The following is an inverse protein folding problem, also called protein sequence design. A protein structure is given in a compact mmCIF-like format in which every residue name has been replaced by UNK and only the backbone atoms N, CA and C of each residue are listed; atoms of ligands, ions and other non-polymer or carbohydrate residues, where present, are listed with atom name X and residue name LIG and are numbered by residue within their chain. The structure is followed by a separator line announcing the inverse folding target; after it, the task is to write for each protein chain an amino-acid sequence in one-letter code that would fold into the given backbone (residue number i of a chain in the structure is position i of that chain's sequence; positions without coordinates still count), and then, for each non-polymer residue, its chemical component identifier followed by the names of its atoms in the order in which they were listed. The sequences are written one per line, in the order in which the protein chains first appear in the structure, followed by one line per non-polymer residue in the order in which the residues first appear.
data_IF_458281829364
#
_entry.id   IF_458281829364
#
_cell.length_a   1.000
_cell.length_b   1.000
_cell.length_c   1.000
_cell.angle_alpha   90.00
_cell.angle_beta   90.00
_cell.angle_gamma   90.00
#
_symmetry.space_group_name_H-M   'P 1'
#
loop_
_entity.id
_entity.type
_entity.pdbx_description
1 polymer ?
#
# COMPACT_ATOMS: atom_id res chain seq x y z
N UNK A 1 -31.63 19.64 32.27
CA UNK A 1 -30.82 18.86 31.27
C UNK A 1 -30.69 18.61 29.91
N UNK A 2 -30.65 19.60 29.27
CA UNK A 2 -31.02 19.40 28.05
C UNK A 2 -29.98 18.39 27.31
N UNK A 3 -29.90 17.15 27.07
CA UNK A 3 -29.60 15.70 26.55
C UNK A 3 -29.52 16.68 25.14
N UNK A 4 -28.62 17.56 24.52
CA UNK A 4 -28.15 17.79 23.16
C UNK A 4 -27.86 16.61 22.46
N UNK A 5 -28.94 16.01 22.02
CA UNK A 5 -28.96 14.65 20.91
C UNK A 5 -27.76 15.06 19.96
N UNK A 6 -26.46 15.08 19.95
CA UNK A 6 -25.47 15.21 19.42
C UNK A 6 -25.70 14.48 18.14
N UNK A 7 -26.40 14.58 17.12
CA UNK A 7 -27.32 14.08 15.85
C UNK A 7 -26.00 14.48 15.01
N UNK A 8 -24.69 13.97 15.10
CA UNK A 8 -23.68 13.74 14.39
C UNK A 8 -23.60 12.99 12.84
N UNK A 9 -23.83 13.38 11.58
CA UNK A 9 -24.44 12.39 10.97
C UNK A 9 -23.41 11.28 10.90
N UNK A 10 -23.11 10.19 11.14
CA UNK A 10 -22.57 8.81 10.87
C UNK A 10 -22.52 8.57 9.70
N UNK A 11 -20.86 8.34 9.13
CA UNK A 11 -20.83 7.79 7.49
C UNK A 11 -20.80 6.48 8.19
N UNK A 12 -21.83 5.44 7.32
CA UNK A 12 -22.27 4.18 7.52
C UNK A 12 -21.92 3.26 6.08
N UNK A 13 -21.09 2.74 6.06
CA UNK A 13 -20.18 2.27 4.94
C UNK A 13 -20.64 0.78 4.95
N UNK A 14 -21.41 -0.05 4.06
CA UNK A 14 -21.83 -1.14 3.86
C UNK A 14 -21.31 -2.02 3.88
N UNK A 15 -20.48 -2.74 4.45
CA UNK A 15 -19.33 -4.11 4.58
C UNK A 15 -20.58 -5.70 3.73
N UNK A 16 -20.40 -5.43 2.81
CA UNK A 16 -20.44 -7.03 2.30
C UNK A 16 -19.40 -8.32 2.22
N UNK A 17 -19.45 -8.68 3.50
CA UNK A 17 -18.50 -9.77 3.47
C UNK A 17 -18.53 -10.99 2.53
N UNK A 18 -17.57 -11.41 2.10
CA UNK A 18 -17.69 -12.74 1.35
C UNK A 18 -16.14 -13.31 1.55
N UNK A 19 -16.58 -14.56 2.63
CA UNK A 19 -15.29 -14.91 2.65
C UNK A 19 -14.44 -16.15 1.23
N UNK A 20 -15.12 -16.47 0.42
CA UNK A 20 -14.84 -16.59 -1.04
C UNK A 20 -13.72 -15.42 -1.79
N UNK A 21 -14.26 -14.44 -2.09
CA UNK A 21 -13.44 -13.04 -2.65
C UNK A 21 -12.31 -12.97 -1.40
N UNK A 22 -12.30 -12.64 -0.29
CA UNK A 22 -10.74 -13.09 0.19
C UNK A 22 -10.24 -14.25 0.40
N UNK A 23 -10.62 -15.22 -0.19
CA UNK A 23 -9.85 -16.24 -0.37
C UNK A 23 -9.35 -16.07 -1.88
N UNK A 24 -10.07 -15.95 -2.93
CA UNK A 24 -9.64 -15.77 -4.13
C UNK A 24 -8.66 -14.51 -4.04
N UNK A 25 -8.64 -13.66 -3.42
CA UNK A 25 -7.90 -12.46 -3.45
C UNK A 25 -6.10 -13.25 -2.45
N UNK A 26 -6.00 -13.94 -1.96
CA UNK A 26 -5.17 -14.60 -1.01
C UNK A 26 -4.50 -15.29 -2.34
N UNK A 27 -5.16 -16.16 -2.46
CA UNK A 27 -4.58 -17.29 -3.67
C UNK A 27 -4.20 -16.40 -4.99
N UNK A 28 -4.64 -15.55 -5.15
CA UNK A 28 -4.06 -14.10 -6.20
C UNK A 28 -2.67 -14.00 -5.70
N UNK A 29 -2.68 -13.01 -4.65
CA UNK A 29 -1.61 -12.93 -3.98
C UNK A 29 -0.47 -14.03 -4.00
N UNK A 30 -0.59 -15.21 -3.20
CA UNK A 30 0.32 -15.75 -3.25
C UNK A 30 0.77 -16.58 -4.80
N UNK A 31 -0.26 -16.82 -5.53
CA UNK A 31 0.57 -17.23 -7.05
C UNK A 31 1.60 -15.94 -7.59
N UNK A 32 1.47 -14.49 -7.30
CA UNK A 32 2.12 -13.39 -7.62
C UNK A 32 3.11 -13.44 -6.90
N UNK A 33 3.60 -13.76 -5.31
CA UNK A 33 4.37 -14.07 -4.87
C UNK A 33 5.29 -15.23 -5.46
N UNK A 34 4.51 -16.63 -5.94
CA UNK A 34 5.89 -17.04 -6.36
C UNK A 34 6.21 -16.69 -7.56
N UNK A 35 5.11 -15.66 -8.80
CA UNK A 35 5.92 -15.56 -9.67
C UNK A 35 7.52 -14.52 -9.56
N UNK A 36 6.85 -13.69 -9.07
CA UNK A 36 7.78 -12.88 -8.83
C UNK A 36 9.24 -13.26 -7.78
N UNK A 37 9.38 -14.18 -6.85
CA UNK A 37 10.53 -15.16 -6.68
C UNK A 37 10.59 -15.98 -7.74
N UNK A 38 10.27 -16.76 -8.78
CA UNK A 38 10.70 -17.04 -9.99
C UNK A 38 11.28 -16.51 -10.67
N UNK A 39 11.14 -15.16 -11.13
CA UNK A 39 11.20 -13.79 -11.71
C UNK A 39 12.66 -13.61 -11.30
N UNK A 40 12.91 -13.76 -9.92
CA UNK A 40 13.96 -13.49 -9.20
C UNK A 40 14.63 -13.99 -9.47
N UNK A 41 14.68 -16.04 -9.68
CA UNK A 41 15.89 -16.80 -9.80
C UNK A 41 16.28 -16.34 -11.03
N UNK A 42 15.11 -16.41 -12.23
CA UNK A 42 15.20 -16.33 -13.59
C UNK A 42 16.20 -15.56 -14.21
N UNK A 43 15.84 -13.96 -13.47
CA UNK A 43 17.22 -13.06 -13.53
C UNK A 43 18.53 -13.15 -12.86
N UNK A 44 18.33 -13.53 -11.71
CA UNK A 44 20.00 -13.84 -10.89
C UNK A 44 20.70 -14.99 -11.95
N UNK A 45 20.20 -16.19 -12.53
CA UNK A 45 20.47 -16.89 -13.22
C UNK A 45 20.88 -16.62 -14.55
N UNK A 46 20.44 -15.75 -15.40
CA UNK A 46 20.36 -15.24 -16.37
C UNK A 46 21.98 -14.03 -16.69
N UNK A 47 21.48 -13.40 -15.63
CA UNK A 47 22.78 -12.05 -15.34
C UNK A 47 24.08 -12.80 -14.83
N UNK A 48 24.39 -14.14 -14.48
CA UNK A 48 25.04 -15.21 -13.83
C UNK A 48 25.86 -15.37 -15.09
N UNK A 49 24.92 -16.20 -16.47
CA UNK A 49 25.22 -16.43 -17.79
C UNK A 49 25.53 -15.61 -18.49
N UNK A 50 25.22 -14.40 -18.77
CA UNK A 50 26.53 -13.16 -19.34
C UNK A 50 27.52 -12.44 -18.43
N UNK A 51 28.06 -13.37 -17.37
CA UNK A 51 29.25 -12.95 -16.66
C UNK A 51 29.26 -11.70 -16.09
N UNK A 52 27.77 -10.81 -15.60
CA UNK A 52 27.26 -9.74 -15.39
C UNK A 52 27.64 -8.53 -15.62
N UNK A 53 27.84 -8.93 -17.05
CA UNK A 53 28.10 -7.51 -18.33
C UNK A 53 26.48 -7.83 -18.73
N UNK A 54 26.05 -6.60 -17.98
CA UNK A 54 24.52 -5.70 -18.47
C UNK A 54 25.03 -5.86 -19.71
N UNK A 55 25.88 -4.98 -20.58
CA UNK A 55 25.63 -4.93 -22.16
C UNK A 55 25.75 -5.90 -22.99
N UNK A 56 26.30 -7.24 -22.15
CA UNK A 56 26.71 -8.22 -23.20
C UNK A 56 25.38 -8.96 -22.91
N UNK A 57 23.96 -8.95 -22.05
CA UNK A 57 22.60 -9.41 -22.64
C UNK A 57 21.57 -8.75 -23.23
N UNK A 58 20.83 -9.65 -23.82
CA UNK A 58 19.72 -9.41 -25.31
C UNK A 58 19.11 -8.70 -24.32
N UNK A 59 17.90 -8.24 -24.79
CA UNK A 59 16.67 -6.77 -24.73
C UNK A 59 15.69 -7.91 -23.18
N UNK A 60 15.54 -9.20 -23.39
CA UNK A 60 15.19 -9.70 -22.45
C UNK A 60 15.73 -9.35 -21.08
N UNK A 61 16.76 -8.76 -20.64
CA UNK A 61 17.14 -8.64 -19.38
C UNK A 61 15.92 -7.18 -18.98
N UNK A 62 15.91 -6.56 -19.67
CA UNK A 62 15.24 -5.25 -19.38
C UNK A 62 13.37 -5.77 -18.37
N UNK A 63 13.12 -7.00 -18.57
CA UNK A 63 11.83 -7.55 -18.45
C UNK A 63 12.27 -8.11 -17.31
N UNK A 64 13.17 -9.46 -17.39
CA UNK A 64 13.66 -9.69 -15.87
C UNK A 64 14.00 -8.98 -15.02
N UNK A 65 14.94 -8.00 -15.36
CA UNK A 65 15.04 -7.47 -13.87
C UNK A 65 14.05 -6.62 -12.99
N UNK A 66 12.40 -6.65 -13.63
CA UNK A 66 11.65 -6.06 -13.14
C UNK A 66 10.67 -7.18 -12.46
N UNK A 67 11.14 -8.48 -12.27
CA UNK A 67 10.71 -9.61 -11.40
C UNK A 67 11.68 -9.73 -9.66
N UNK A 68 12.68 -9.11 -10.16
CA UNK A 68 14.34 -9.25 -9.28
C UNK A 68 13.26 -8.11 -7.83
N UNK A 69 13.01 -9.27 -6.75
CA UNK A 69 12.85 -8.47 -5.53
C UNK A 69 14.05 -8.19 -5.12
N UNK A 70 15.02 -8.70 -5.18
CA UNK A 70 16.45 -8.00 -4.38
C UNK A 70 16.95 -6.68 -5.06
N UNK A 71 16.33 -5.89 -6.24
CA UNK A 71 16.13 -4.67 -6.87
C UNK A 71 15.20 -3.54 -6.29
N UNK A 72 15.72 -2.28 -5.87
CA UNK A 72 14.53 -1.61 -5.92
C UNK A 72 14.11 -0.66 -7.25
N UNK A 73 13.23 -0.01 -7.01
CA UNK A 73 12.60 0.64 -8.22
C UNK A 73 12.43 -0.95 -9.49
N UNK A 74 11.77 -1.53 -8.85
CA UNK A 74 11.41 -2.32 -10.03
C UNK A 74 10.14 -3.24 -10.01
N UNK A 75 9.08 -3.39 -10.32
CA UNK A 75 8.00 -4.31 -10.30
C UNK A 75 7.83 -5.21 -9.47
N UNK A 76 9.02 -5.70 -8.81
CA UNK A 76 8.81 -6.79 -7.80
C UNK A 76 8.89 -5.64 -6.44
N UNK A 77 9.91 -5.31 -6.30
CA UNK A 77 9.44 -4.24 -5.10
C UNK A 77 8.38 -3.14 -4.84
N UNK A 78 7.85 -3.15 -6.51
CA UNK A 78 6.42 -2.50 -6.58
C UNK A 78 5.43 -3.25 -5.37
N UNK A 79 5.39 -4.57 -5.84
CA UNK A 79 4.62 -5.21 -5.33
C UNK A 79 4.63 -5.48 -3.79
N UNK A 80 5.92 -5.89 -3.31
CA UNK A 80 6.26 -5.79 -2.10
C UNK A 80 5.49 -4.56 -1.17
N UNK A 81 6.17 -3.49 -1.92
CA UNK A 81 5.76 -1.77 -0.60
C UNK A 81 3.69 -2.20 -0.82
N UNK A 82 3.42 -2.41 -2.23
CA UNK A 82 1.86 -2.68 -1.90
C UNK A 82 1.82 -3.28 -0.74
N UNK A 83 2.18 -4.83 -1.00
CA UNK A 83 1.31 -5.98 0.19
C UNK A 83 1.71 -5.20 1.26
N UNK A 84 2.33 -4.56 1.74
CA UNK A 84 2.84 -4.03 3.18
C UNK A 84 2.04 -2.88 3.23
N UNK A 85 1.16 -2.08 2.08
CA UNK A 85 0.45 -0.88 2.19
C UNK A 85 -0.65 -1.31 2.45
N UNK A 86 -0.95 -2.93 2.32
CA UNK A 86 -2.36 -3.62 2.39
C UNK A 86 -2.56 -4.04 3.21
N UNK A 87 -1.23 -4.61 4.24
CA UNK A 87 -1.34 -5.06 5.58
C UNK A 87 -2.10 -3.72 6.05
N UNK A 88 -1.10 -2.39 6.02
CA UNK A 88 -1.52 -1.15 6.75
C UNK A 88 -3.26 -0.52 6.85
N UNK A 89 -3.71 -0.83 5.60
CA UNK A 89 -5.16 -0.64 5.10
C UNK A 89 -5.79 -1.85 5.92
N UNK A 90 -5.72 -2.53 6.20
CA UNK A 90 -6.39 -3.81 6.57
C UNK A 90 -6.39 -3.77 8.54
N UNK A 91 -4.99 -3.46 8.62
CA UNK A 91 -4.78 -3.44 10.09
C UNK A 91 -5.85 -1.75 10.84
N UNK A 92 -5.63 -0.55 9.50
CA UNK A 92 -6.45 0.34 10.47
C UNK A 92 -7.95 0.41 10.08
N UNK A 93 -8.56 -0.60 8.83
CA UNK A 93 -10.42 -0.97 8.84
C UNK A 93 -10.15 -2.02 10.39
N UNK A 94 -9.25 -2.90 10.29
CA UNK A 94 -9.66 -3.49 12.26
C UNK A 94 -9.12 -2.57 13.12
N UNK A 95 -8.72 -1.81 13.14
CA UNK A 95 -8.40 -0.85 14.33
C UNK A 95 -9.76 0.06 14.49
N UNK A 96 -10.95 0.69 13.36
CA UNK A 96 -12.04 1.32 13.30
C UNK A 96 -13.18 0.00 13.61
N UNK A 97 -12.83 -1.04 13.13
CA UNK A 97 -14.34 -2.00 13.36
C UNK A 97 -14.08 -2.07 15.15
N UNK A 98 -12.72 -2.50 15.72
CA UNK A 98 -12.48 -2.59 17.33
C UNK A 98 -13.16 -1.82 17.79
N UNK A 99 -12.90 -0.36 17.47
CA UNK A 99 -13.34 0.89 18.26
C UNK A 99 -15.11 0.98 18.05
N UNK A 100 -15.42 0.16 17.27
CA UNK A 100 -16.84 0.52 17.31
C UNK A 100 -17.61 -0.48 18.05
N UNK A 101 -16.71 -1.86 17.22
CA UNK A 101 -17.87 -3.05 17.89
C UNK A 101 -17.29 -3.35 20.24
N UNK A 102 -16.04 -3.26 20.18
CA UNK A 102 -15.88 -2.96 21.20
C UNK A 102 -16.49 -2.47 22.71
N UNK A 103 -17.21 -2.82 23.45
CA UNK A 103 -17.64 -2.12 24.35
C UNK A 103 -17.14 -2.26 25.97
N UNK A 104 -15.92 -3.35 25.83
CA UNK A 104 -15.37 -3.30 27.11
C UNK A 104 -13.79 -1.97 26.89
N UNK A 105 -13.70 -1.18 27.77
CA UNK A 105 -12.57 -0.69 28.17
C UNK A 105 -11.15 -1.11 27.68
N UNK A 106 -10.80 -2.45 28.53
CA UNK A 106 -9.85 -3.29 27.39
C UNK A 106 -9.69 -3.18 25.88
N UNK A 107 -10.69 -4.01 25.73
CA UNK A 107 -10.83 -4.09 23.81
C UNK A 107 -10.73 -3.01 23.68
N UNK A 108 -11.33 -1.80 23.82
CA UNK A 108 -10.92 -0.31 23.32
C UNK A 108 -9.44 0.13 23.03
N UNK A 109 -8.83 -0.31 24.14
CA UNK A 109 -7.40 0.27 24.48
C UNK A 109 -6.68 -0.61 23.24
N UNK A 110 -6.81 -2.17 23.49
CA UNK A 110 -5.46 -3.31 22.76
C UNK A 110 -6.26 -3.15 21.31
N UNK A 111 -7.50 -2.36 21.04
CA UNK A 111 -7.34 -2.01 19.25
C UNK A 111 -6.29 -0.94 18.94
N UNK A 112 -6.02 -0.47 20.24
CA UNK A 112 -4.59 0.09 19.29
C UNK A 112 -3.64 -0.28 18.45
N UNK A 113 -3.42 -1.11 19.06
CA UNK A 113 -2.23 -2.21 18.42
C UNK A 113 -2.55 -2.66 16.99
N UNK A 114 -4.18 -2.21 16.76
CA UNK A 114 -3.71 -1.91 15.03
C UNK A 114 -3.31 -1.35 14.17
N UNK A 115 -3.40 0.15 15.10
CA UNK A 115 -2.88 1.45 15.02
C UNK A 115 -1.59 1.43 14.86
N UNK A 116 -0.86 0.54 15.88
CA UNK A 116 0.62 0.20 15.49
C UNK A 116 1.04 -0.67 14.20
N UNK A 117 0.33 -1.54 13.81
CA UNK A 117 0.52 -2.24 12.91
C UNK A 117 0.24 -1.21 11.63
N UNK A 118 -0.89 -0.63 11.81
CA UNK A 118 -1.09 0.57 10.47
C UNK A 118 0.26 1.28 9.97
N UNK A 119 0.85 1.88 11.79
CA UNK A 119 1.59 2.75 11.08
C UNK A 119 3.31 1.96 10.81
N UNK A 120 3.86 0.89 11.67
CA UNK A 120 4.84 0.05 10.83
C UNK A 120 4.82 -0.50 9.86
N UNK A 121 3.54 -1.04 9.05
CA UNK A 121 3.56 -1.59 7.42
C UNK A 121 3.67 -0.40 6.95
N UNK A 122 3.28 0.93 7.01
CA UNK A 122 2.93 2.12 5.90
C UNK A 122 4.53 2.15 6.30
N UNK A 123 5.21 2.16 7.24
CA UNK A 123 6.95 3.10 7.04
C UNK A 123 7.33 1.68 6.05
N UNK A 124 7.18 1.00 6.58
CA UNK A 124 7.99 -0.39 5.75
C UNK A 124 7.28 -0.88 4.27
N UNK A 125 6.47 -0.02 3.92
CA UNK A 125 5.78 0.08 2.58
C UNK A 125 6.50 0.98 1.37
N UNK A 126 6.80 2.44 2.36
CA UNK A 126 7.38 3.62 2.24
C UNK A 126 9.32 3.11 2.01
N UNK A 127 9.58 2.68 3.20
CA UNK A 127 11.02 2.00 2.73
C UNK A 127 11.62 0.88 1.72
N UNK A 128 10.46 0.03 1.65
CA UNK A 128 10.49 -0.77 0.29
C UNK A 128 10.37 0.02 -1.01
N UNK A 129 10.15 0.88 -1.25
CA UNK A 129 10.44 1.61 -2.20
C UNK A 129 11.38 2.43 -2.28
N UNK A 130 12.02 3.09 -0.88
CA UNK A 130 12.85 4.15 -0.32
C UNK A 130 13.89 3.90 -0.33
N UNK A 131 14.20 2.83 -0.28
CA UNK A 131 15.46 2.03 0.67
C UNK A 131 15.97 3.28 1.92
N UNK A 132 14.98 3.63 2.57
CA UNK A 132 15.04 4.49 3.96
C UNK A 132 16.37 4.16 4.79
N UNK A 133 16.11 2.81 4.86
CA UNK A 133 17.47 2.15 6.45
C UNK A 133 18.42 2.11 5.50
N UNK A 134 18.87 1.32 4.53
CA UNK A 134 20.24 1.44 3.78
C UNK A 134 20.31 2.91 3.60
N UNK A 135 19.81 4.08 3.39
CA UNK A 135 20.07 5.39 3.30
C UNK A 135 20.60 5.80 4.44
N UNK A 136 19.85 5.55 5.95
CA UNK A 136 20.29 6.02 7.38
C UNK A 136 21.21 4.96 7.68
N UNK A 137 21.58 3.72 7.44
CA UNK A 137 22.78 2.42 7.24
C UNK A 137 24.27 3.64 6.60
N UNK A 138 24.07 4.16 5.44
CA UNK A 138 25.48 5.01 5.19
C UNK A 138 25.30 6.12 5.73
N UNK A 139 24.80 6.90 6.82
CA UNK A 139 24.66 8.23 7.97
C UNK A 139 25.51 7.85 8.82
N UNK A 140 25.53 6.16 9.40
CA UNK A 140 26.57 5.90 10.70
C UNK A 140 27.62 5.45 9.80
N UNK A 141 27.99 5.54 8.51
CA UNK A 141 29.42 6.02 8.34
C UNK A 141 30.19 7.23 8.49
N UNK A 142 29.31 8.26 9.00
CA UNK A 142 30.01 9.32 8.92
C UNK A 142 30.45 9.31 10.44
N UNK A 143 30.55 8.29 11.02
CA UNK A 143 30.99 8.45 12.44
C UNK A 143 32.02 8.76 12.58
N UNK A 144 32.63 9.91 13.68
CA UNK A 144 33.72 10.20 14.09
C UNK A 144 34.52 9.43 14.75
N UNK A 145 33.78 8.26 15.43
CA UNK A 145 34.81 7.39 16.28
C UNK A 145 35.48 6.31 16.39
N UNK A 146 35.80 6.12 14.97
CA UNK A 146 36.69 5.23 14.52
C UNK A 146 36.65 3.81 13.45
N UNK A 147 36.72 3.08 13.66
CA UNK A 147 37.00 2.14 12.47
C UNK A 147 35.75 1.15 12.71
N UNK A 148 34.96 0.89 13.46
CA UNK A 148 33.77 0.16 13.47
C UNK A 148 32.48 1.40 13.01
N UNK A 149 32.14 1.12 11.83
CA UNK A 149 30.70 1.71 11.16
C UNK A 149 29.38 0.40 11.32
N UNK A 150 28.52 0.56 12.32
CA UNK A 150 27.45 -0.36 12.64
C UNK A 150 26.54 -0.38 11.02
N UNK A 151 26.50 -1.31 10.53
CA UNK A 151 25.14 -1.31 9.72
C UNK A 151 24.03 -1.26 10.10
N UNK A 152 23.18 -1.01 9.23
CA UNK A 152 21.36 -0.48 9.23
C UNK A 152 20.95 -1.47 10.39
N UNK A 153 21.18 -2.89 10.05
CA UNK A 153 20.76 -3.76 11.14
C UNK A 153 21.02 -3.65 12.30
N UNK A 154 22.22 -3.18 12.86
CA UNK A 154 22.94 -2.97 14.31
C UNK A 154 21.78 -1.56 14.85
N UNK A 155 22.04 -0.58 13.51
CA UNK A 155 21.24 0.63 14.52
C UNK A 155 19.80 0.03 14.60
N UNK A 156 19.06 -0.53 13.96
CA UNK A 156 17.62 -1.07 14.23
C UNK A 156 17.48 -2.31 14.79
N UNK A 157 18.45 -3.24 15.03
CA UNK A 157 17.88 -4.55 15.90
C UNK A 157 17.15 -4.26 17.20
N UNK A 158 17.35 -3.23 17.48
CA UNK A 158 16.77 -3.17 18.94
C UNK A 158 14.92 -2.32 18.67
N UNK A 159 14.60 -1.44 17.65
CA UNK A 159 13.92 -1.33 17.48
C UNK A 159 12.67 -2.40 16.87
N UNK A 160 13.29 -3.34 15.73
CA UNK A 160 12.79 -4.57 15.32
C UNK A 160 12.30 -5.19 16.18
N UNK A 161 13.43 -5.21 17.20
CA UNK A 161 12.60 -6.26 18.10
C UNK A 161 11.66 -6.22 19.08
N UNK A 162 11.90 -4.71 19.68
CA UNK A 162 10.59 -4.43 20.24
C UNK A 162 9.47 -4.16 19.71
N UNK A 163 8.98 -4.11 18.32
CA UNK A 163 8.14 -4.61 17.46
C UNK A 163 7.42 -5.65 17.05
N UNK A 164 8.61 -6.52 16.58
CA UNK A 164 8.20 -8.12 16.66
C UNK A 164 7.40 -8.38 18.32
N UNK A 165 8.42 -8.46 19.56
CA UNK A 165 7.53 -8.96 20.70
C UNK A 165 6.39 -8.32 21.17
N UNK A 166 6.06 -6.49 20.56
CA UNK A 166 4.89 -5.96 20.81
C UNK A 166 4.01 -7.07 19.71
N UNK A 167 4.06 -6.94 18.53
CA UNK A 167 3.50 -7.44 17.73
C UNK A 167 2.75 -8.86 17.66
N UNK A 168 3.53 -10.04 18.53
CA UNK A 168 3.52 -11.33 19.06
C UNK A 168 2.45 -11.12 20.61
N UNK A 169 2.74 -10.52 21.34
CA UNK A 169 1.94 -9.87 22.73
C UNK A 169 1.06 -9.29 22.26
N UNK A 170 0.55 -8.62 21.18
CA UNK A 170 -0.77 -7.71 20.82
C UNK A 170 -1.84 -9.61 20.09
N UNK A 171 -1.02 -9.91 19.06
CA UNK A 171 -1.73 -11.22 18.87
C UNK A 171 -2.11 -12.33 19.57
N UNK A 172 -1.04 -12.89 20.45
CA UNK A 172 -1.79 -13.60 21.51
C UNK A 172 -2.98 -12.89 22.24
N UNK A 173 -2.92 -12.26 22.69
CA UNK A 173 -3.74 -11.10 23.53
C UNK A 173 -5.02 -10.69 23.13
N UNK A 174 -4.92 -10.08 22.16
CA UNK A 174 -6.19 -9.87 21.26
C UNK A 174 -7.03 -10.69 20.07
N UNK A 175 -5.89 -11.08 19.36
CA UNK A 175 -5.83 -11.68 17.94
C UNK A 175 -6.29 -13.45 18.23
N UNK A 176 -5.88 -13.97 19.69
CA UNK A 176 -5.53 -14.81 20.54
C UNK A 176 -7.09 -16.11 20.06
N UNK A 177 -8.49 -15.34 20.09
CA UNK A 177 -9.67 -16.02 20.35
C UNK A 177 -9.70 -16.90 18.63
N UNK A 178 -9.20 -16.15 18.01
CA UNK A 178 -8.87 -17.30 16.67
C UNK A 178 -7.72 -17.65 16.37
N UNK A 179 -7.35 -18.93 17.02
CA UNK A 179 -6.29 -19.73 16.75
C UNK A 179 -5.56 -19.87 15.47
N UNK A 180 -6.39 -20.00 13.85
CA UNK A 180 -5.80 -20.14 12.58
C UNK A 180 -5.13 -18.21 12.65
N UNK A 181 -6.15 -17.32 12.99
CA UNK A 181 -6.05 -15.44 12.71
C UNK A 181 -4.20 -15.77 13.05
N UNK A 182 -4.15 -16.28 14.85
CA UNK A 182 -2.95 -16.07 15.83
C UNK A 182 -1.77 -17.04 14.98
N UNK A 183 -1.90 -18.34 14.28
CA UNK A 183 -0.85 -19.09 13.81
C UNK A 183 -0.18 -17.94 12.54
N UNK A 184 -1.16 -17.84 11.38
CA UNK A 184 -0.67 -16.90 10.62
C UNK A 184 -0.09 -15.25 10.86
N UNK A 185 -0.20 -14.67 12.24
CA UNK A 185 0.05 -14.00 12.55
C UNK A 185 1.51 -14.15 13.11
N UNK A 186 2.04 -15.28 13.66
CA UNK A 186 3.21 -15.47 14.43
C UNK A 186 4.04 -15.84 13.08
N UNK A 187 3.93 -17.14 12.27
CA UNK A 187 4.14 -17.35 10.99
C UNK A 187 5.07 -16.09 10.42
N UNK A 188 4.10 -15.09 10.31
CA UNK A 188 4.09 -13.82 9.47
C UNK A 188 5.46 -13.17 10.46
N UNK A 189 5.54 -12.70 11.37
CA UNK A 189 6.01 -12.37 12.65
C UNK A 189 7.47 -13.26 12.50
N UNK A 190 7.70 -13.96 12.14
CA UNK A 190 8.42 -15.17 12.60
C UNK A 190 9.50 -14.69 11.13
N UNK A 191 8.88 -15.24 10.31
CA UNK A 191 9.70 -15.12 9.18
C UNK A 191 10.28 -13.40 8.38
N UNK A 192 9.45 -12.46 8.82
CA UNK A 192 9.81 -10.86 9.07
C UNK A 192 11.03 -10.96 9.93
N UNK A 193 11.16 -11.12 10.86
CA UNK A 193 11.83 -11.05 12.15
C UNK A 193 13.32 -11.89 11.59
N UNK A 194 13.26 -13.07 10.74
CA UNK A 194 14.21 -14.01 10.15
C UNK A 194 14.95 -12.74 8.86
N UNK A 195 14.36 -12.21 8.01
CA UNK A 195 15.31 -10.95 7.27
C UNK A 195 16.63 -10.19 7.87
N UNK A 196 16.88 -9.84 8.74
CA UNK A 196 18.03 -8.97 9.80
C UNK A 196 18.46 -10.00 9.32
N UNK A 197 18.52 -10.81 10.19
CA UNK A 197 19.72 -12.08 10.33
C UNK A 197 20.12 -12.29 8.79
N UNK A 198 19.14 -12.65 8.08
CA UNK A 198 19.73 -13.53 6.95
C UNK A 198 20.66 -12.18 6.05
N UNK A 199 20.63 -11.09 6.11
CA UNK A 199 21.82 -10.02 5.11
C UNK A 199 22.61 -9.97 6.06
N UNK A 200 22.63 -10.18 7.81
CA UNK A 200 23.38 -10.48 8.58
C UNK A 200 24.91 -11.45 8.15
N UNK A 201 23.96 -12.67 7.75
CA UNK A 201 24.61 -13.65 7.13
C UNK A 201 25.25 -13.45 5.85
N UNK A 202 24.67 -13.04 4.77
CA UNK A 202 24.89 -12.51 3.79
C UNK A 202 26.38 -11.42 3.42
N UNK A 203 26.12 -10.34 4.40
CA UNK A 203 27.24 -9.64 5.12
C UNK A 203 29.07 -10.64 5.66
N UNK A 204 28.59 -11.15 6.03
CA UNK A 204 29.58 -12.63 6.69
C UNK A 204 29.81 -13.31 5.44
N UNK A 205 29.49 -13.67 4.62
CA UNK A 205 29.36 -14.58 3.52
C UNK A 205 30.46 -13.70 2.34
N UNK A 206 29.97 -12.58 1.75
CA UNK A 206 30.61 -11.12 1.53
C UNK A 206 32.31 -11.22 2.13
N UNK A 207 32.45 -10.97 3.54
CA UNK A 207 33.33 -11.27 4.09
C UNK A 207 34.52 -11.94 4.50
N UNK A 208 34.36 -13.28 4.06
CA UNK A 208 34.86 -14.43 4.23
C UNK A 208 35.10 -14.92 2.69
N UNK A 209 34.51 -14.29 1.75
CA UNK A 209 34.93 -14.62 0.27
C UNK A 209 36.09 -14.80 0.07
N UNK A 210 37.22 -15.65 -0.68
CA UNK A 210 38.32 -15.34 -0.97
C UNK A 210 38.94 -14.15 -1.88
N UNK A 211 37.76 -13.74 -2.70
CA UNK A 211 37.61 -12.41 -3.92
C UNK A 211 36.44 -11.96 -3.40
N UNK A 212 36.17 -10.49 -2.47
CA UNK A 212 34.97 -9.60 -2.73
C UNK A 212 34.71 -9.20 -3.74
N UNK A 213 35.48 -8.98 -4.57
CA UNK A 213 34.97 -8.79 -6.37
C UNK A 213 34.72 -9.96 -6.87
N UNK A 214 34.82 -10.98 -6.71
CA UNK A 214 33.96 -12.13 -7.25
C UNK A 214 33.12 -12.72 -6.71
N UNK A 215 32.86 -12.39 -5.48
CA UNK A 215 31.52 -12.86 -4.96
C UNK A 215 30.21 -12.97 -5.26
N UNK A 216 29.64 -13.62 -5.17
CA UNK A 216 27.86 -13.22 -5.81
C UNK A 216 26.87 -13.98 -4.69
N UNK A 217 26.10 -13.10 -4.34
CA UNK A 217 24.83 -13.74 -3.41
C UNK A 217 24.63 -14.93 -4.17
N UNK A 218 24.23 -15.93 -3.33
CA UNK A 218 23.61 -17.24 -3.48
C UNK A 218 22.43 -17.11 -3.68
N UNK A 219 21.93 -17.64 -5.03
CA UNK A 219 20.40 -17.75 -5.67
C UNK A 219 19.52 -17.94 -4.44
N UNK A 220 19.68 -19.17 -3.40
CA UNK A 220 18.99 -19.78 -2.65
C UNK A 220 19.02 -18.57 -1.53
N UNK A 221 19.96 -18.23 -1.30
CA UNK A 221 20.53 -17.19 -0.01
C UNK A 221 18.89 -15.96 -0.44
N UNK A 222 18.69 -15.76 -1.89
CA UNK A 222 18.19 -14.11 -2.10
C UNK A 222 17.19 -15.06 -2.25
N UNK A 223 16.71 -16.45 -2.40
CA UNK A 223 15.06 -16.94 -2.32
C UNK A 223 14.39 -17.09 -1.10
N UNK A 224 15.37 -18.08 -0.15
CA UNK A 224 15.00 -17.29 1.29
C UNK A 224 15.01 -15.93 2.00
N UNK A 225 15.47 -14.87 1.80
CA UNK A 225 15.25 -13.80 2.54
C UNK A 225 14.12 -12.70 1.82
N UNK A 226 14.14 -12.50 0.11
CA UNK A 226 13.12 -12.08 -0.80
C UNK A 226 11.56 -13.11 -0.37
N UNK A 227 12.20 -14.71 -0.44
CA UNK A 227 10.77 -15.51 -0.34
C UNK A 227 10.14 -15.17 1.61
N UNK A 228 11.12 -15.45 2.42
CA UNK A 228 10.52 -15.14 4.41
C UNK A 228 10.14 -13.70 3.94
N UNK A 229 10.41 -12.57 3.17
CA UNK A 229 10.22 -11.52 3.51
C UNK A 229 8.21 -11.38 3.19
N UNK A 230 8.20 -12.18 1.55
CA UNK A 230 6.83 -11.50 0.47
C UNK A 230 5.87 -12.93 1.68
N UNK A 231 6.52 -13.96 2.12
CA UNK A 231 5.37 -14.63 2.46
C UNK A 231 4.76 -14.06 4.25
N UNK A 232 6.25 -13.71 4.75
CA UNK A 232 5.98 -13.49 5.94
C UNK A 232 4.84 -11.96 5.53
N UNK A 233 4.90 -11.39 5.06
CA UNK A 233 3.59 -10.56 4.82
C UNK A 233 2.59 -10.63 4.52
N UNK A 234 2.09 -11.39 3.47
CA UNK A 234 1.31 -12.32 2.81
C UNK A 234 0.62 -13.39 4.57
N UNK A 235 1.15 -13.25 5.04
CA UNK A 235 1.05 -14.41 6.38
C UNK A 235 0.20 -13.48 7.50
N UNK A 236 0.67 -12.27 7.50
CA UNK A 236 -0.01 -11.25 8.18
C UNK A 236 -1.26 -10.55 7.63
N UNK A 237 -1.39 -10.59 6.54
CA UNK A 237 -2.50 -9.96 5.87
C UNK A 237 -3.52 -10.94 5.72
N UNK A 238 -3.08 -12.88 5.91
CA UNK A 238 -4.07 -13.92 6.19
C UNK A 238 -4.40 -13.52 7.19
N UNK A 239 -3.82 -13.41 8.30
CA UNK A 239 -4.19 -13.61 9.65
C UNK A 239 -5.29 -12.55 10.42
N UNK A 240 -5.10 -10.80 9.82
CA UNK A 240 -5.92 -10.00 9.73
C UNK A 240 -7.26 -10.14 9.21
N UNK A 241 -7.16 -10.63 7.75
CA UNK A 241 -8.55 -11.07 6.96
C UNK A 241 -9.59 -11.90 8.02
N UNK A 242 -8.58 -12.87 8.95
CA UNK A 242 -9.03 -14.10 9.39
C UNK A 242 -10.08 -13.44 10.89
N UNK A 243 -8.85 -12.74 11.27
CA UNK A 243 -9.19 -11.90 12.44
C UNK A 243 -10.70 -10.87 11.75
N UNK A 244 -10.58 -10.41 11.27
CA UNK A 244 -11.87 -9.32 10.77
C UNK A 244 -12.98 -10.04 10.39
N UNK A 245 -13.02 -11.50 9.64
CA UNK A 245 -13.89 -12.21 9.35
C UNK A 245 -14.86 -12.81 10.60
N UNK A 246 -13.90 -12.71 11.75
CA UNK A 246 -14.15 -13.90 12.98
C UNK A 246 -15.33 -12.60 13.72
N UNK A 247 -14.46 -11.35 13.33
CA UNK A 247 -15.39 -10.38 14.02
C UNK A 247 -16.65 -9.69 13.61
N UNK A 248 -16.55 -10.23 11.63
CA UNK A 248 -18.00 -9.59 11.46
C UNK A 248 -18.82 -10.92 11.48
N UNK A 249 -18.55 -11.92 11.80
CA UNK A 249 -19.46 -13.00 12.22
C UNK A 249 -19.74 -12.99 13.18
N UNK A 250 -18.86 -12.71 14.14
CA UNK A 250 -19.65 -12.29 15.68
C UNK A 250 -21.09 -11.39 15.66
N UNK A 251 -20.74 -9.75 15.49
CA UNK A 251 -21.48 -8.93 15.07
C UNK A 251 -22.72 -9.44 14.23
N UNK A 252 -22.52 -10.41 13.27
CA UNK A 252 -23.89 -10.85 12.53
C UNK A 252 -25.02 -11.60 13.54
N UNK A 253 -24.27 -12.94 14.24
CA UNK A 253 -24.92 -13.47 14.81
C UNK A 253 -25.08 -12.71 16.33
N UNK A 254 -24.82 -11.21 16.78
CA UNK A 254 -26.10 -11.24 17.18
C UNK A 254 -27.04 -9.88 16.63
N UNK A 255 -26.93 -9.48 15.64
CA UNK A 255 -27.81 -8.70 14.76
C UNK A 255 -28.94 -9.36 14.29
N UNK A 256 -30.06 -9.04 13.86
CA UNK A 256 -31.01 -10.32 13.10
C UNK A 256 -30.36 -10.54 11.47
N UNK A 257 -30.81 -11.85 10.87
CA UNK A 257 -29.39 -12.56 10.12
C UNK A 257 -29.78 -11.55 9.04
N UNK A 258 -30.97 -10.84 8.57
CA UNK A 258 -31.48 -9.97 7.26
C UNK A 258 -30.06 -9.02 7.42
N UNK A 259 -29.85 -8.53 8.63
CA UNK A 259 -28.68 -6.99 8.29
C UNK A 259 -27.01 -7.60 8.48
N UNK A 260 -26.77 -8.21 8.04
CA UNK A 260 -25.30 -9.03 7.74
C UNK A 260 -24.79 -7.61 6.87
N UNK A 261 -24.57 -6.47 7.15
CA UNK A 261 -23.89 -5.08 7.13
C UNK A 261 -23.05 -4.79 8.44
N UNK A 262 -21.99 -4.90 8.03
CA UNK A 262 -21.39 -3.70 8.91
C UNK A 262 -20.95 -2.01 8.73
N UNK A 263 -21.21 -1.54 9.14
CA UNK A 263 -21.38 0.08 9.06
C UNK A 263 -19.82 0.13 9.63
N UNK A 264 -19.02 0.88 9.14
CA UNK A 264 -17.47 1.26 9.64
C UNK A 264 -18.01 2.83 10.17
N UNK A 265 -18.10 3.38 10.77
CA UNK A 265 -18.57 4.51 11.47
C UNK A 265 -17.31 5.50 12.43
N UNK A 266 -18.07 6.73 11.89
CA UNK A 266 -16.92 7.56 11.78
C UNK A 266 -17.87 8.94 12.17
N UNK A 267 -17.40 9.93 13.16
CA UNK A 267 -17.89 10.88 13.48
C UNK A 267 -17.06 11.80 12.66
N UNK A 268 -17.84 12.39 11.38
CA UNK A 268 -17.90 13.29 10.38
C UNK A 268 -16.36 14.41 10.78
N UNK A 269 -16.25 15.13 11.87
CA UNK A 269 -15.22 15.73 12.41
C UNK A 269 -13.89 14.53 12.14
N UNK A 270 -14.29 13.57 12.89
CA UNK A 270 -12.42 12.65 13.17
C UNK A 270 -12.65 12.00 11.87
N UNK A 271 -13.05 11.60 10.99
CA UNK A 271 -12.52 11.55 9.37
C UNK A 271 -12.68 12.55 8.81
N UNK A 272 -12.89 14.07 9.15
CA UNK A 272 -12.16 15.18 8.25
C UNK A 272 -10.76 15.02 9.02
N UNK A 273 -10.66 15.17 10.19
CA UNK A 273 -9.15 15.04 10.84
C UNK A 273 -8.18 13.82 10.43
N UNK A 274 -8.66 12.57 10.36
CA UNK A 274 -8.08 11.23 9.78
C UNK A 274 -7.68 11.67 8.33
N UNK A 275 -8.59 12.34 7.06
CA UNK A 275 -8.77 12.57 6.15
C UNK A 275 -7.22 13.65 6.15
N UNK A 276 -7.56 14.43 7.16
CA UNK A 276 -6.33 15.72 6.90
C UNK A 276 -4.66 15.11 7.25
N UNK A 277 -4.89 14.56 8.13
CA UNK A 277 -3.79 13.69 8.69
C UNK A 277 -3.16 12.86 7.59
N UNK A 278 -3.82 12.11 7.00
CA UNK A 278 -3.23 11.07 5.76
C UNK A 278 -2.96 12.42 4.62
N UNK A 279 -3.26 13.49 4.43
CA UNK A 279 -3.16 14.37 3.34
C UNK A 279 -1.64 14.72 3.78
N UNK A 280 -1.81 15.31 5.52
CA UNK A 280 -0.47 16.20 5.47
C UNK A 280 0.72 15.04 5.88
N UNK A 281 0.43 13.74 6.20
CA UNK A 281 1.82 12.87 5.66
C UNK A 281 2.10 12.52 4.73
N UNK A 282 1.28 12.32 3.53
CA UNK A 282 1.62 12.62 2.03
C UNK A 282 2.37 13.78 1.90
N UNK A 283 1.81 14.94 2.19
CA UNK A 283 2.88 16.60 1.73
C UNK A 283 3.63 16.24 2.60
N UNK A 284 3.90 16.45 4.09
CA UNK A 284 4.81 16.63 4.95
C UNK A 284 5.74 15.53 4.32
N UNK A 285 5.89 14.36 4.38
CA UNK A 285 6.76 13.45 3.79
C UNK A 285 7.12 13.40 2.55
N UNK A 286 6.13 13.82 1.28
CA UNK A 286 7.01 14.58 0.16
C UNK A 286 7.55 15.67 0.35
N UNK A 287 7.61 17.04 0.96
CA UNK A 287 9.00 18.17 1.38
C UNK A 287 10.08 17.53 2.03
N UNK A 288 9.68 16.93 3.26
CA UNK A 288 10.82 16.29 3.69
C UNK A 288 11.96 15.60 3.49
N UNK A 289 11.18 14.94 2.54
CA UNK A 289 11.73 14.46 1.04
C UNK A 289 12.78 15.09 0.32
N UNK A 290 11.88 15.92 -0.42
CA UNK A 290 12.34 17.01 -1.15
C UNK A 290 13.37 17.65 -0.80
N UNK A 291 13.63 18.03 0.86
CA UNK A 291 14.58 18.84 1.80
C UNK A 291 15.73 17.92 1.56
N UNK A 292 15.36 16.71 2.49
CA UNK A 292 16.54 15.85 2.29
C UNK A 292 17.28 14.89 1.85
N UNK A 293 17.14 14.89 0.04
CA UNK A 293 17.21 13.64 -0.93
C UNK A 293 18.73 14.49 -1.17
N UNK A 294 18.68 15.90 -1.64
CA UNK A 294 20.42 16.54 -1.62
C UNK A 294 20.85 15.67 -0.71
N UNK A 295 21.19 15.92 0.36
CA UNK A 295 21.68 15.55 1.30
C UNK A 295 22.10 14.01 1.85
N UNK A 296 21.41 13.22 1.01
CA UNK A 296 21.95 12.00 1.64
C UNK A 296 22.72 11.35 0.14
N UNK A 297 23.46 10.44 0.79
CA UNK A 297 24.74 9.48 -0.19
C UNK A 297 23.61 8.57 -0.97
N UNK A 298 24.49 9.39 -2.50
CA UNK A 298 23.96 8.25 -3.14
C UNK A 298 24.52 6.86 -3.25
N UNK A 299 23.42 6.34 -2.41
CA UNK A 299 23.28 4.51 -2.42
C UNK A 299 22.83 3.69 -3.33
N UNK A 300 22.15 2.77 -3.19
CA UNK A 300 21.18 1.93 -3.41
C UNK A 300 19.93 2.91 -3.94
N UNK A 301 19.30 2.14 -4.76
CA UNK A 301 18.30 3.28 -5.73
C UNK A 301 16.80 4.06 -5.82
N UNK A 302 16.16 3.39 -4.18
CA UNK A 302 15.09 4.09 -3.89
C UNK A 302 14.69 5.15 -4.51
N UNK A 303 13.57 5.26 -4.66
CA UNK A 303 12.66 6.51 -5.07
C UNK A 303 11.57 6.66 -4.27
N UNK A 304 11.82 7.44 -2.91
CA UNK A 304 10.62 7.66 -1.75
C UNK A 304 9.78 8.35 -2.54
N UNK A 305 9.73 9.89 -3.72
CA UNK A 305 8.89 10.43 -3.85
C UNK A 305 8.16 9.51 -5.35
N UNK A 306 8.34 8.82 -5.53
CA UNK A 306 7.55 7.56 -6.76
C UNK A 306 6.38 6.78 -5.88
N UNK A 307 6.77 6.42 -3.97
CA UNK A 307 6.04 5.59 -3.39
C UNK A 307 4.59 6.89 -3.15
N UNK A 308 5.21 7.90 -2.72
CA UNK A 308 3.41 8.82 -2.66
C UNK A 308 2.86 9.19 -3.49
N UNK A 309 3.12 8.83 -4.91
CA UNK A 309 2.06 8.85 -5.60
C UNK A 309 1.36 7.54 -5.97
N UNK A 310 2.27 6.60 -6.48
CA UNK A 310 1.98 4.39 -6.11
C UNK A 310 1.02 4.79 -5.48
N UNK A 311 1.60 4.97 -4.34
CA UNK A 311 0.22 4.50 -3.15
C UNK A 311 -1.27 5.22 -3.15
N UNK A 312 -0.78 6.53 -3.39
CA UNK A 312 -2.27 7.39 -3.82
C UNK A 312 -3.04 6.70 -4.50
N UNK A 313 -2.48 6.32 -5.70
CA UNK A 313 -3.31 5.76 -6.74
C UNK A 313 -3.70 4.24 -6.51
N UNK A 314 -3.27 3.69 -5.70
CA UNK A 314 -3.07 2.09 -4.96
C UNK A 314 -4.33 2.36 -4.34
N UNK A 315 -4.46 3.12 -3.50
CA UNK A 315 -5.48 3.66 -2.73
C UNK A 315 -6.60 3.95 -3.10
N UNK A 316 -6.83 4.90 -4.22
CA UNK A 316 -7.21 5.65 -4.88
C UNK A 316 -8.07 4.03 -5.61
N UNK A 317 -7.51 3.19 -6.58
CA UNK A 317 -7.74 1.99 -7.25
C UNK A 317 -9.32 1.00 -6.01
N UNK A 318 -8.47 0.90 -4.62
CA UNK A 318 -8.92 0.42 -3.85
C UNK A 318 -10.73 1.19 -3.69
N UNK A 319 -10.85 1.85 -3.76
CA UNK A 319 -11.83 3.12 -3.34
C UNK A 319 -12.82 3.15 -4.46
N UNK A 320 -12.32 2.98 -5.92
CA UNK A 320 -12.94 2.76 -7.35
C UNK A 320 -13.46 1.29 -7.24
N UNK A 321 -12.77 0.68 -6.18
CA UNK A 321 -13.09 -1.46 -6.53
C UNK A 321 -14.30 -1.20 -5.74
N UNK A 322 -14.66 -0.87 -4.71
CA UNK A 322 -16.01 -0.21 -3.57
C UNK A 322 -17.12 0.40 -4.35
N UNK A 323 -16.44 1.56 -4.84
CA UNK A 323 -17.82 2.56 -5.29
C UNK A 323 -18.37 1.59 -6.78
N UNK A 324 -17.43 1.11 -7.30
CA UNK A 324 -17.78 -0.43 -8.75
C UNK A 324 -18.64 -1.32 -8.16
N UNK A 325 -18.38 -1.29 -6.96
CA UNK A 325 -19.31 -2.94 -6.12
C UNK A 325 -20.34 -1.93 -5.30
N UNK A 326 -20.84 -0.93 -5.26
CA UNK A 326 -22.11 -0.19 -4.59
C UNK A 326 -22.55 0.04 -5.63
N UNK A 327 -21.95 1.27 -6.86
CA UNK A 327 -23.08 1.94 -7.70
C UNK A 327 -23.22 1.07 -9.03
N UNK A 328 -24.31 -0.24 -9.21
CA UNK A 328 -24.02 -0.59 -9.98
C UNK A 328 -24.36 -0.11 -11.41
N UNK A 329 -24.73 1.11 -11.57
CA UNK A 329 -24.77 2.00 -12.37
C UNK A 329 -23.97 2.04 -13.44
N UNK A 330 -22.86 3.20 -12.33
CA UNK A 330 -21.36 3.27 -12.77
C UNK A 330 -20.24 2.20 -12.50
N UNK A 331 -21.07 0.97 -12.65
CA UNK A 331 -19.97 0.15 -11.85
C UNK A 331 -18.95 -0.45 -13.13
N UNK A 332 -19.28 -0.49 -14.52
CA UNK A 332 -18.07 -0.60 -15.63
C UNK A 332 -17.09 0.85 -15.32
N UNK A 333 -17.73 1.47 -15.25
CA UNK A 333 -16.29 3.11 -15.71
C UNK A 333 -15.64 3.07 -14.36
N UNK A 334 -15.97 2.35 -12.87
CA UNK A 334 -15.23 2.52 -11.84
C UNK A 334 -14.47 1.57 -11.78
N UNK A 335 -14.64 0.46 -12.28
CA UNK A 335 -13.92 -0.74 -13.12
C UNK A 335 -12.83 -0.40 -13.50
N UNK A 336 -13.07 0.70 -14.93
CA UNK A 336 -12.05 0.82 -15.67
C UNK A 336 -10.99 2.04 -14.94
N UNK A 337 -11.38 2.70 -13.82
CA UNK A 337 -10.72 3.68 -13.32
C UNK A 337 -9.90 3.02 -12.48
N UNK A 338 -10.07 2.43 -11.57
CA UNK A 338 -9.26 1.41 -11.02
C UNK A 338 -8.13 0.74 -11.69
N UNK A 339 -8.48 -0.18 -13.23
CA UNK A 339 -7.21 -0.55 -13.42
C UNK A 339 -6.65 0.12 -13.55
N UNK A 340 -6.63 1.57 -14.35
CA UNK A 340 -5.64 2.45 -15.05
C UNK A 340 -4.90 3.32 -13.59
N UNK A 341 -5.96 3.47 -12.63
CA UNK A 341 -5.11 3.88 -11.25
C UNK A 341 -4.33 2.70 -10.70
N UNK A 342 -4.50 1.49 -10.89
CA UNK A 342 -3.61 0.19 -10.54
C UNK A 342 -2.13 0.32 -11.43
N UNK A 343 -2.72 0.82 -13.14
CA UNK A 343 -1.32 1.00 -13.97
C UNK A 343 -0.51 1.69 -13.44
N UNK A 344 -1.13 3.29 -13.01
CA UNK A 344 -0.60 4.55 -12.16
C UNK A 344 0.41 4.28 -11.56
N UNK A 345 -0.26 3.07 -10.06
CA UNK A 345 0.47 2.83 -9.10
C UNK A 345 2.11 2.20 -9.49
N UNK A 346 1.91 1.38 -10.60
CA UNK A 346 3.13 -0.07 -11.28
C UNK A 346 3.88 1.59 -11.27
N UNK A 347 3.21 2.12 -12.91
CA UNK A 347 3.74 3.29 -13.50
C UNK A 347 4.82 4.00 -12.62
N UNK A 348 4.26 4.39 -11.78
CA UNK A 348 5.27 5.46 -10.59
C UNK A 348 5.95 4.62 -9.92
N UNK A 349 5.41 3.62 -9.19
CA UNK A 349 6.18 2.92 -7.69
C UNK A 349 6.89 2.03 -8.31
N UNK A 350 6.85 1.48 -9.72
CA UNK A 350 8.09 0.57 -10.32
C UNK A 350 8.91 1.55 -11.28
N UNK A 351 9.05 2.74 -11.33
CA UNK A 351 9.50 3.65 -11.51
C UNK A 351 9.80 2.95 -13.29
N UNK A 352 8.90 2.60 -14.14
CA UNK A 352 8.62 2.52 -15.07
C UNK A 352 8.74 3.71 -16.06
N UNK A 353 8.33 5.05 -16.09
CA UNK A 353 8.36 6.30 -16.10
C UNK A 353 10.40 6.52 -16.18
N UNK A 354 10.85 5.84 -15.17
CA UNK A 354 12.32 6.74 -15.59
C UNK A 354 13.12 5.19 -16.39
N UNK A 355 12.74 4.45 -16.52
CA UNK A 355 13.17 3.04 -17.04
C UNK A 355 13.15 3.32 -18.33
N UNK A 356 11.99 4.10 -19.27
CA UNK A 356 11.63 4.39 -20.05
C UNK A 356 12.25 6.02 -20.92
N UNK A 357 12.93 6.64 -20.07
CA UNK A 357 13.46 8.09 -20.33
C UNK A 357 14.50 7.76 -21.46
N UNK A 358 15.82 6.67 -21.20
CA UNK A 358 16.80 6.83 -21.76
C UNK A 358 16.28 5.57 -23.16
N UNK A 359 17.27 5.97 -24.49
CA UNK A 359 17.33 5.33 -25.55
C UNK A 359 16.16 5.03 -26.28
N UNK A 360 15.92 3.64 -27.50
CA UNK A 360 15.11 3.62 -28.28
C UNK A 360 13.48 3.33 -27.51
N UNK A 361 13.30 3.53 -26.19
CA UNK A 361 12.11 3.29 -25.55
C UNK A 361 11.64 4.62 -25.32
N UNK A 362 11.98 5.90 -26.00
CA UNK A 362 11.09 7.01 -25.80
C UNK A 362 9.86 7.15 -26.18
N UNK A 363 9.89 6.18 -27.49
CA UNK A 363 8.60 6.15 -28.00
C UNK A 363 7.46 5.24 -27.77
N UNK A 364 8.07 4.43 -26.42
CA UNK A 364 6.87 3.57 -25.58
C UNK A 364 6.51 4.45 -24.63
N UNK A 365 7.79 5.59 -24.16
CA UNK A 365 7.46 6.05 -22.86
C UNK A 365 6.62 7.48 -24.09
N UNK A 366 6.49 8.22 -25.19
CA UNK A 366 5.10 9.49 -25.34
C UNK A 366 4.36 8.77 -25.32
N UNK A 367 4.05 7.02 -26.18
CA UNK A 367 2.70 6.05 -25.89
C UNK A 367 2.18 6.28 -24.69
N UNK A 368 2.66 5.79 -23.92
CA UNK A 368 1.86 5.68 -22.27
C UNK A 368 1.79 7.51 -21.83
N UNK A 369 2.40 8.42 -22.13
CA UNK A 369 2.53 9.28 -21.24
C UNK A 369 1.36 10.31 -22.20
N UNK A 370 0.74 9.97 -23.22
CA UNK A 370 -0.30 10.42 -23.81
C UNK A 370 -1.47 9.73 -23.75
N UNK A 371 -1.64 7.93 -23.76
CA UNK A 371 -2.23 7.18 -23.77
C UNK A 371 -3.19 7.24 -22.00
N UNK A 372 -2.06 7.44 -21.27
CA UNK A 372 -2.75 7.32 -19.51
C UNK A 372 -3.59 8.55 -19.53
N UNK A 373 -3.18 10.06 -19.95
CA UNK A 373 -4.05 11.22 -19.37
C UNK A 373 -5.37 11.31 -20.34
N UNK A 374 -5.12 10.74 -21.43
CA UNK A 374 -6.78 10.40 -22.47
C UNK A 374 -7.54 9.56 -21.98
N UNK A 375 -6.87 8.32 -21.59
CA UNK A 375 -8.09 7.04 -20.89
C UNK A 375 -8.48 8.01 -19.62
N UNK A 376 -7.59 8.70 -19.19
CA UNK A 376 -8.36 8.94 -17.32
C UNK A 376 -9.21 10.31 -17.94
N UNK A 377 -9.27 11.25 -19.03
CA UNK A 377 -10.15 12.66 -19.26
C UNK A 377 -11.15 11.36 -19.96
N UNK A 378 -11.23 10.39 -20.48
CA UNK A 378 -12.30 9.53 -21.24
C UNK A 378 -13.39 9.42 -19.89
N UNK A 379 -12.46 8.39 -19.28
CA UNK A 379 -13.50 7.97 -18.16
C UNK A 379 -14.04 9.18 -17.12
N UNK A 380 -13.20 10.02 -16.93
CA UNK A 380 -13.54 10.70 -16.14
C UNK A 380 -15.40 11.83 -16.72
N UNK A 381 -14.65 11.94 -18.21
CA UNK A 381 -15.69 12.83 -18.79
C UNK A 381 -17.10 11.85 -18.93
N UNK A 382 -16.59 10.54 -18.90
CA UNK A 382 -17.93 9.93 -18.88
C UNK A 382 -18.90 9.47 -17.73
N UNK A 383 -18.14 9.90 -16.57
CA UNK A 383 -18.64 9.59 -15.33
C UNK A 383 -19.35 10.91 -14.73
N UNK A 384 -18.56 12.00 -15.32
CA UNK A 384 -19.28 13.49 -15.36
C UNK A 384 -20.49 13.14 -16.23
N UNK A 385 -20.65 12.66 -17.85
CA UNK A 385 -21.86 12.95 -18.39
C UNK A 385 -22.73 11.80 -17.56
N UNK A 386 -22.18 10.97 -17.08
CA UNK A 386 -23.72 9.92 -16.12
C UNK A 386 -23.75 10.84 -15.00
N UNK A 387 -23.40 11.34 -14.15
CA UNK A 387 -23.37 12.40 -13.09
C UNK A 387 -24.25 13.26 -13.04
N UNK A 388 -24.10 14.12 -14.76
CA UNK A 388 -25.01 15.65 -14.80
C UNK A 388 -23.78 16.78 -14.26
N UNK A 389 -22.66 15.87 -14.41
CA UNK A 389 -21.44 17.01 -14.04
C UNK A 389 -21.33 17.70 -12.88
N UNK A 390 -21.71 16.72 -11.73
CA UNK A 390 -22.04 17.06 -10.46
C UNK A 390 -20.35 18.20 -10.39
N UNK A 391 -20.35 18.15 -8.94
CA UNK A 391 -19.10 18.92 -8.30
C UNK A 391 -17.64 17.81 -8.41
N UNK A 392 -18.17 16.86 -8.32
CA UNK A 392 -17.22 15.98 -7.86
C UNK A 392 -16.61 15.51 -9.24
N UNK A 393 -17.41 15.36 -10.43
CA UNK A 393 -17.32 14.49 -12.03
C UNK A 393 -16.44 15.52 -12.30
N UNK A 394 -17.12 16.89 -12.42
CA UNK A 394 -16.37 18.23 -12.83
C UNK A 394 -14.43 18.18 -12.08
N UNK A 395 -14.55 17.52 -10.93
CA UNK A 395 -13.62 17.83 -10.28
C UNK A 395 -12.57 16.46 -10.77
N UNK A 396 -13.12 15.23 -10.98
CA UNK A 396 -12.53 14.05 -11.83
C UNK A 396 -11.61 14.85 -13.36
N UNK A 397 -12.54 15.40 -14.08
CA UNK A 397 -12.12 15.99 -15.35
C UNK A 397 -11.04 16.95 -15.22
N UNK A 398 -10.93 18.27 -14.35
CA UNK A 398 -10.05 18.65 -13.83
C UNK A 398 -8.57 17.55 -13.29
N UNK A 399 -8.75 16.83 -12.56
CA UNK A 399 -7.60 15.70 -11.86
C UNK A 399 -7.31 15.34 -13.55
N UNK A 400 -8.05 15.01 -14.27
CA UNK A 400 -7.31 13.98 -15.96
C UNK A 400 -6.66 15.06 -16.09
N UNK A 401 -7.29 16.73 -16.43
CA UNK A 401 -6.15 17.42 -16.77
C UNK A 401 -4.70 17.56 -16.63
N UNK A 402 -5.22 17.19 -14.96
CA UNK A 402 -3.98 17.78 -13.83
C UNK A 402 -2.45 16.79 -14.41
N UNK A 403 -3.19 15.64 -13.87
CA UNK A 403 -2.68 14.28 -15.18
C UNK A 403 -2.04 14.24 -15.79
N UNK A 404 -2.21 14.77 -17.16
CA UNK A 404 -2.21 15.25 -18.18
C UNK A 404 -0.66 16.10 -18.27
N UNK A 405 -0.84 17.63 -17.95
CA UNK A 405 0.29 18.39 -17.33
C UNK A 405 1.35 17.83 -16.62
N UNK A 406 1.18 16.85 -15.52
CA UNK A 406 1.89 15.95 -15.09
C UNK A 406 2.61 15.27 -15.86
N UNK A 407 2.35 14.46 -16.73
CA UNK A 407 3.21 13.48 -17.29
C UNK A 407 3.66 13.87 -18.37
N UNK A 408 3.06 15.06 -19.42
CA UNK A 408 3.63 16.02 -19.77
C UNK A 408 4.89 16.57 -20.15
N UNK A 409 4.93 17.63 -18.87
CA UNK A 409 6.01 18.00 -17.98
C UNK A 409 7.03 16.90 -17.91
N UNK A 410 6.58 16.20 -16.96
CA UNK A 410 7.48 14.94 -16.59
C UNK A 410 8.53 14.52 -17.44
N UNK A 411 7.76 14.54 -19.31
CA UNK A 411 8.92 14.46 -20.18
C UNK A 411 9.93 15.34 -20.62
N UNK A 412 10.34 16.28 -19.52
CA UNK A 412 11.16 17.50 -19.77
C UNK A 412 12.33 17.68 -18.84
N UNK A 413 11.97 17.28 -17.50
CA UNK A 413 12.64 17.64 -16.16
C UNK A 413 13.22 16.37 -15.25
N UNK A 414 13.94 15.26 -15.96
CA UNK A 414 14.37 14.34 -15.37
C UNK A 414 13.36 13.58 -15.09
N UNK A 415 13.49 12.25 -14.39
CA UNK A 415 13.33 10.54 -13.78
C UNK A 415 12.22 10.43 -12.75
N UNK A 416 11.51 12.00 -12.07
CA UNK A 416 11.06 11.84 -10.64
C UNK A 416 9.81 12.27 -10.83
N UNK A 417 9.15 11.82 -10.07
CA UNK A 417 7.94 12.65 -9.73
C UNK A 417 7.89 14.09 -9.20
N UNK A 418 6.82 14.81 -9.82
CA UNK A 418 6.78 16.26 -9.53
C UNK A 418 5.75 16.84 -8.94
N UNK A 419 5.64 17.99 -8.73
CA UNK A 419 5.27 18.28 -7.58
C UNK A 419 3.22 18.74 -7.76
N UNK A 420 3.37 18.78 -9.28
CA UNK A 420 2.12 18.10 -10.24
C UNK A 420 1.29 16.90 -10.53
N UNK A 421 2.47 15.85 -10.63
CA UNK A 421 1.79 14.21 -10.18
C UNK A 421 1.37 14.33 -8.98
N UNK A 422 2.21 14.42 -7.84
CA UNK A 422 1.75 14.98 -6.72
C UNK A 422 0.17 15.10 -6.02
N UNK A 423 0.34 16.67 -6.73
CA UNK A 423 -0.96 17.40 -6.35
C UNK A 423 -2.17 16.69 -7.42
N UNK A 424 -1.89 15.84 -8.86
CA UNK A 424 -3.02 15.33 -9.18
C UNK A 424 -3.65 14.68 -8.14
N UNK A 425 -2.40 13.35 -7.40
CA UNK A 425 -2.86 12.60 -6.45
C UNK A 425 -3.58 12.65 -5.46
N UNK A 426 -3.41 13.59 -4.62
CA UNK A 426 -4.05 14.42 -3.88
C UNK A 426 -5.64 14.24 -4.07
N UNK A 427 -5.35 15.40 -5.26
CA UNK A 427 -6.85 15.73 -5.49
C UNK A 427 -7.77 14.86 -5.66
N UNK A 428 -7.33 13.55 -6.81
CA UNK A 428 -8.45 12.47 -7.23
C UNK A 428 -8.85 11.81 -6.26
N UNK A 429 -7.76 11.42 -4.54
CA UNK A 429 -8.27 10.76 -3.64
C UNK A 429 -9.51 11.62 -3.01
N UNK A 430 -9.09 12.95 -2.55
CA UNK A 430 -10.26 13.73 -1.75
C UNK A 430 -11.32 13.56 -2.74
N UNK A 431 -11.48 13.52 -4.43
CA UNK A 431 -12.71 13.93 -5.00
C UNK A 431 -13.51 12.65 -4.81
N UNK A 432 -12.71 11.39 -4.92
CA UNK A 432 -13.38 9.78 -4.41
C UNK A 432 -13.73 9.52 -2.88
N UNK A 433 -13.04 10.29 -1.85
CA UNK A 433 -13.50 10.50 -0.78
C UNK A 433 -15.04 11.00 -0.74
N UNK A 434 -14.86 12.29 -1.01
CA UNK A 434 -16.18 12.90 -0.85
C UNK A 434 -17.23 12.21 -1.62
N UNK A 435 -17.06 11.33 -3.09
CA UNK A 435 -17.90 10.42 -3.74
C UNK A 435 -18.36 9.39 -2.84
N UNK A 436 -17.53 9.19 -1.98
CA UNK A 436 -18.04 7.58 -1.34
C UNK A 436 -18.67 8.39 -0.17
N UNK A 437 -18.52 9.45 0.53
CA UNK A 437 -19.38 10.35 1.48
C UNK A 437 -20.85 10.59 1.00
N UNK A 438 -20.44 11.30 -0.56
CA UNK A 438 -22.13 11.80 -1.00
C UNK A 438 -22.74 10.37 -1.18
N UNK A 439 -22.54 9.25 -1.70
CA UNK A 439 -23.04 8.33 -1.81
C UNK A 439 -23.64 7.57 -0.79
N UNK A 440 -22.94 7.58 0.92
CA UNK A 440 -23.68 7.22 1.67
C UNK A 440 -24.86 7.90 2.22
N UNK A 441 -24.45 9.00 1.82
CA UNK A 441 -25.45 10.14 2.46
C UNK A 441 -27.29 10.42 1.64
N UNK A 442 -26.75 9.76 0.11
CA UNK A 442 -28.34 9.15 -0.66
C UNK A 442 -28.86 8.09 -0.44
N UNK A 443 -28.29 6.97 0.37
CA UNK A 443 -28.39 5.60 0.68
C UNK A 443 -29.27 6.33 2.06
N UNK A 444 -28.34 6.39 2.83
CA UNK A 444 -29.17 6.80 4.42
C UNK A 444 -30.60 7.94 4.24
N UNK A 445 -31.02 8.64 3.39
CA UNK A 445 -31.75 8.79 2.90
C UNK A 445 -33.40 8.33 2.24
N UNK A 446 -32.82 7.22 1.61
CA UNK A 446 -33.77 6.39 1.12
C UNK A 446 -34.53 5.66 2.42
N UNK A 447 -33.70 5.01 3.45
CA UNK A 447 -34.36 4.42 4.40
C UNK A 447 -35.08 4.87 5.18
N UNK A 448 -37.07 4.64 5.09
CA UNK A 448 -37.83 4.77 5.55
C UNK A 448 -37.82 5.23 7.01
N UNK A 449 -37.68 6.15 7.74
CA UNK A 449 -37.63 6.32 9.37
C UNK A 449 -38.81 5.39 9.83
N UNK A 450 -38.51 4.27 10.89
CA UNK A 450 -39.25 3.56 11.38
C UNK A 450 -40.58 4.42 12.18
N UNK A 451 -40.20 5.15 12.31
CA UNK A 451 -41.50 6.49 13.43
C UNK A 451 -42.60 6.85 12.84
N UNK A 452 -42.56 6.83 11.31
CA UNK A 452 -43.78 7.08 10.43
C UNK A 452 -44.88 6.14 10.45
N UNK A 453 -44.83 4.85 11.13
CA UNK A 453 -45.57 3.59 11.59
C UNK A 453 -46.50 3.70 12.02
N UNK A 454 -46.80 4.41 13.24
CA UNK A 454 -46.99 4.53 14.69
C UNK A 454 -48.14 5.54 15.06
N UNK A 455 -48.40 5.86 14.48
CA UNK A 455 -49.50 7.00 14.77
C UNK A 455 -50.76 6.94 13.93
N UNK A 456 -51.48 6.03 13.29
CA UNK A 456 -52.61 5.88 13.04
C UNK A 456 -53.83 4.88 13.96
N UNK A 457 -53.26 4.79 14.75
CA UNK A 457 -54.39 3.87 15.36
C UNK A 457 -55.25 4.92 16.48
#
# INVERSE_FOLDING_TARGET
MLRVINNSPEVKIPYKYSTRWAFLLVVALAITNLIMLAGTVAFKLYFRHINRNWEAGSAIKYWLVQFDLARENALASWYSSLLLLLVACMSLVCFIVDRNEQKSRRGQILAFGWLFFAVTFLLLSLDEAGSLHERLGMLASLNPFGDYVPGWVDLFAIPIGIAAVFMAAFSWFHVGSNRLAMVFMFVGIFLLVTVPFQEKIEIALWHSAQSRDLWQRPVLHILFEEGAEIFGILSLLVAILLYFSSIVEQSVNEAQPDRAILFLRFRRATGLIYIACVVAFFVLGNVAWMVLAPYLLKGDTGMPQNWFVGALAFIAALICFYLAAAIKQSRPLYLLLSLLLIFLSIYYGANIQGWLWDGPRAVIRFMLNGSLPAAAFVIALLLAWQKRFDRVSAGLVLWALLLGLALGRGSLNNTYVGLLDFTAGILLFLLLIVNVYQYQVAIQARVPTSSSIGSLE
#
